data_IF_849605003218
#
_entry.id   IF_849605003218
#
_cell.length_a   1.000
_cell.length_b   1.000
_cell.length_c   1.000
_cell.angle_alpha   90.00
_cell.angle_beta   90.00
_cell.angle_gamma   90.00
#
_symmetry.space_group_name_H-M   'P 1'
#
loop_
_entity.id
_entity.type
_entity.pdbx_description
1 polymer ?
#
# COMPACT_ATOMS: atom_id res chain seq x y z
N UNK A 1 -5.28 -18.20 -2.81
CA UNK A 1 -3.93 -17.13 -3.00
C UNK A 1 -3.03 -17.56 -3.89
N UNK A 2 -2.62 -18.83 -3.97
CA UNK A 2 -1.67 -19.14 -4.87
C UNK A 2 -1.83 -18.21 -6.63
N UNK A 3 -3.11 -19.15 -6.79
CA UNK A 3 -3.68 -18.26 -8.11
C UNK A 3 -3.73 -16.74 -8.19
N UNK A 4 -3.93 -16.26 -7.37
CA UNK A 4 -4.03 -14.67 -7.58
C UNK A 4 -2.65 -14.17 -7.39
N UNK A 5 -1.09 -14.75 -6.79
CA UNK A 5 -0.30 -14.27 -7.29
C UNK A 5 0.47 -14.70 -8.99
N UNK A 6 -0.51 -15.56 -9.26
CA UNK A 6 -0.03 -15.94 -11.19
C UNK A 6 -0.94 -14.75 -11.85
N UNK A 7 -2.55 -14.67 -11.27
CA UNK A 7 -3.43 -13.69 -12.05
C UNK A 7 -2.57 -12.14 -11.58
N UNK A 8 -1.93 -11.62 -10.73
CA UNK A 8 -1.01 -10.59 -11.06
C UNK A 8 -0.62 -10.12 -12.13
N UNK A 9 0.30 -11.27 -12.87
CA UNK A 9 0.78 -10.83 -13.85
C UNK A 9 -0.49 -10.44 -15.02
N UNK A 10 -1.48 -10.65 -15.02
CA UNK A 10 -2.58 -9.97 -15.68
C UNK A 10 -2.50 -8.30 -15.78
N UNK A 11 -2.09 -7.58 -14.76
CA UNK A 11 -1.92 -6.02 -14.51
C UNK A 11 -0.28 -5.70 -14.95
N UNK A 12 0.88 -6.50 -15.08
CA UNK A 12 1.85 -5.88 -14.92
C UNK A 12 2.21 -5.88 -15.99
N UNK A 13 2.47 -4.33 -17.01
CA UNK A 13 3.20 -3.89 -18.00
C UNK A 13 4.24 -4.42 -18.26
N UNK A 14 4.05 -4.39 -19.72
CA UNK A 14 5.17 -5.42 -20.69
C UNK A 14 6.44 -4.38 -21.22
N UNK A 15 6.38 -3.01 -20.64
CA UNK A 15 7.28 -2.33 -21.05
C UNK A 15 7.75 -1.05 -19.21
N UNK A 16 8.93 -1.08 -19.45
CA UNK A 16 9.32 -0.52 -18.94
C UNK A 16 10.07 0.73 -18.96
N UNK A 17 9.55 2.18 -18.79
CA UNK A 17 10.40 3.43 -19.66
C UNK A 17 11.22 4.02 -18.48
N UNK A 18 12.55 3.53 -18.57
CA UNK A 18 13.25 4.85 -17.65
C UNK A 18 13.40 5.69 -18.21
N UNK A 19 13.36 6.39 -19.77
CA UNK A 19 13.13 7.61 -20.44
C UNK A 19 12.29 8.68 -20.01
N UNK A 20 11.33 7.91 -19.09
CA UNK A 20 10.06 8.93 -18.47
C UNK A 20 9.90 9.42 -17.38
N UNK A 21 11.02 9.43 -16.68
CA UNK A 21 11.54 9.99 -15.08
C UNK A 21 12.90 9.99 -15.11
N UNK A 22 13.17 11.21 -14.26
CA UNK A 22 14.61 11.04 -14.08
C UNK A 22 15.17 10.29 -13.22
N UNK A 23 16.02 9.66 -12.70
CA UNK A 23 16.78 9.21 -11.50
C UNK A 23 16.48 9.93 -10.29
N UNK A 24 16.82 11.62 -10.50
CA UNK A 24 16.30 12.82 -9.26
C UNK A 24 14.75 12.61 -9.08
N UNK A 25 14.26 12.32 -9.91
CA UNK A 25 12.56 12.84 -9.47
C UNK A 25 12.41 11.63 -8.94
N UNK A 26 12.58 10.17 -9.45
CA UNK A 26 12.50 8.97 -8.40
C UNK A 26 12.91 8.96 -7.19
N UNK A 27 14.79 9.38 -6.87
CA UNK A 27 14.98 9.51 -5.68
C UNK A 27 14.56 10.10 -4.61
N UNK A 28 14.56 11.97 -4.91
CA UNK A 28 13.78 12.51 -4.00
C UNK A 28 12.17 11.84 -3.78
N UNK A 29 11.40 11.58 -4.77
CA UNK A 29 10.16 11.39 -4.03
C UNK A 29 9.96 10.21 -3.00
N UNK A 30 11.09 9.36 -3.63
CA UNK A 30 11.30 7.88 -2.32
C UNK A 30 11.33 8.49 -0.90
N UNK A 31 13.02 9.21 -0.99
CA UNK A 31 13.25 9.81 0.44
C UNK A 31 12.45 10.43 0.96
N UNK A 32 11.71 11.28 0.36
CA UNK A 32 10.90 12.23 1.17
C UNK A 32 9.74 10.91 1.47
N UNK A 33 9.03 9.89 0.79
CA UNK A 33 8.05 8.68 1.43
C UNK A 33 8.52 7.89 2.28
N UNK A 34 10.21 7.50 2.40
CA UNK A 34 10.68 7.31 3.59
C UNK A 34 10.66 7.70 4.72
N UNK A 35 11.01 9.23 4.90
CA UNK A 35 11.15 10.02 5.89
C UNK A 35 9.72 10.52 6.55
N UNK A 36 8.48 10.32 6.05
CA UNK A 36 6.98 10.17 6.05
C UNK A 36 6.65 8.65 6.09
N UNK A 37 6.92 7.97 6.46
CA UNK A 37 7.34 6.65 7.06
C UNK A 37 7.77 6.65 8.35
N UNK A 38 8.98 7.07 8.45
CA UNK A 38 9.61 7.64 9.71
C UNK A 38 9.06 8.26 10.76
N UNK A 39 8.52 8.84 10.10
CA UNK A 39 7.54 10.25 10.89
C UNK A 39 5.98 9.91 11.41
N UNK A 40 5.43 8.64 10.26
CA UNK A 40 4.75 7.76 10.94
C UNK A 40 4.33 6.63 11.77
N UNK A 41 5.70 6.45 11.90
CA UNK A 41 6.04 4.92 12.70
C UNK A 41 6.08 5.85 14.45
N UNK A 42 7.07 6.86 14.54
CA UNK A 42 7.32 7.41 15.39
C UNK A 42 5.39 8.16 16.20
N UNK A 43 4.87 7.86 15.45
CA UNK A 43 3.55 8.74 15.75
C UNK A 43 2.50 7.21 15.76
N UNK A 44 2.63 6.45 15.54
CA UNK A 44 2.13 4.88 15.30
C UNK A 44 2.28 4.63 16.85
N UNK A 45 3.85 4.41 17.11
CA UNK A 45 4.59 3.86 18.48
C UNK A 45 4.09 4.79 19.67
N UNK A 46 3.53 6.35 19.56
CA UNK A 46 3.16 7.17 20.69
C UNK A 46 1.57 7.00 20.80
N UNK A 47 0.87 6.68 19.81
CA UNK A 47 -0.53 6.57 19.91
C UNK A 47 -0.74 5.28 20.57
N UNK A 48 -0.07 4.00 20.30
CA UNK A 48 -0.16 2.22 20.47
C UNK A 48 0.41 1.54 21.81
N UNK A 49 1.71 2.18 21.18
CA UNK A 49 2.40 2.06 22.75
C UNK A 49 2.67 2.68 24.21
N UNK A 50 2.09 4.23 23.70
CA UNK A 50 2.16 5.03 25.07
C UNK A 50 3.73 5.71 25.15
N UNK A 51 4.62 5.81 24.27
CA UNK A 51 6.09 6.33 24.63
C UNK A 51 5.89 7.58 24.21
N UNK A 52 6.41 8.23 25.18
CA UNK A 52 6.66 10.15 25.23
C UNK A 52 5.49 10.65 26.08
N UNK A 53 5.70 12.01 25.75
CA UNK A 53 5.35 12.73 26.95
C UNK A 53 3.42 13.40 25.91
N UNK A 54 2.72 13.69 27.05
CA UNK A 54 1.41 14.23 25.77
C UNK A 54 1.75 15.54 25.05
N UNK A 55 1.41 15.96 23.79
CA UNK A 55 1.58 17.23 23.12
C UNK A 55 0.37 17.80 23.44
N UNK A 56 0.44 19.50 23.52
CA UNK A 56 -0.31 20.48 22.94
C UNK A 56 -0.15 20.45 21.21
N UNK A 57 -1.69 20.50 21.06
CA UNK A 57 -1.96 21.13 19.50
C UNK A 57 -3.24 21.58 19.23
N UNK A 58 -3.26 22.42 18.72
CA UNK A 58 -4.37 22.87 18.01
C UNK A 58 -5.54 22.02 17.56
N UNK A 59 -6.81 22.40 17.33
CA UNK A 59 -8.16 21.44 16.90
C UNK A 59 -7.33 21.78 15.71
N UNK A 60 -8.00 20.89 14.67
CA UNK A 60 -8.12 20.34 13.67
C UNK A 60 -9.48 21.01 12.91
N UNK A 61 -10.08 21.83 12.00
CA UNK A 61 -11.91 21.87 11.26
C UNK A 61 -11.85 20.59 10.74
N UNK A 62 -13.18 19.99 10.71
CA UNK A 62 -13.27 18.89 10.41
C UNK A 62 -12.46 17.13 10.56
N UNK A 63 -11.92 17.32 11.42
CA UNK A 63 -10.75 16.08 11.39
C UNK A 63 -10.31 16.07 12.72
N UNK A 64 -10.77 14.72 13.61
CA UNK A 64 -10.41 13.80 14.66
C UNK A 64 -10.39 12.58 14.65
N UNK A 65 -8.94 12.17 14.78
CA UNK A 65 -8.63 10.25 15.05
C UNK A 65 -9.61 10.25 16.36
N UNK A 66 -9.81 10.49 17.40
CA UNK A 66 -10.21 10.23 18.59
C UNK A 66 -11.81 9.19 18.43
N UNK A 67 -12.70 9.77 17.42
CA UNK A 67 -13.86 8.48 17.76
C UNK A 67 -13.56 7.47 16.21
N UNK A 68 -12.64 7.38 15.80
CA UNK A 68 -12.21 6.05 14.91
C UNK A 68 -12.03 4.70 15.50
N UNK A 69 -12.11 3.99 14.85
CA UNK A 69 -11.98 2.58 15.42
C UNK A 69 -10.34 2.06 15.49
N UNK A 70 -9.90 2.13 16.76
CA UNK A 70 -8.74 2.30 17.03
C UNK A 70 -8.08 1.25 16.19
N UNK A 71 -8.22 -0.15 16.08
CA UNK A 71 -7.76 -1.19 15.36
C UNK A 71 -7.69 -0.89 13.99
N UNK A 72 -8.52 -0.56 12.91
CA UNK A 72 -8.42 0.30 11.82
C UNK A 72 -7.47 1.13 11.68
N UNK A 73 -7.33 2.07 12.52
CA UNK A 73 -5.76 3.12 13.17
C UNK A 73 -4.89 2.43 12.92
N UNK A 74 -4.56 1.60 13.61
CA UNK A 74 -3.41 0.74 13.77
C UNK A 74 -2.41 0.22 12.64
N UNK A 75 -4.49 -0.61 12.35
CA UNK A 75 -3.37 -1.40 10.74
C UNK A 75 -3.15 -0.33 9.78
N UNK A 76 -3.79 0.87 9.42
CA UNK A 76 -3.64 1.87 8.34
C UNK A 76 -2.08 2.62 8.68
N UNK A 77 -1.50 2.99 9.78
CA UNK A 77 -0.26 3.49 10.27
C UNK A 77 0.74 2.51 9.96
N UNK A 78 0.18 1.04 10.25
CA UNK A 78 1.47 0.10 9.57
C UNK A 78 1.67 -0.31 8.52
N UNK A 79 0.61 -0.47 7.74
CA UNK A 79 0.47 -0.32 6.47
C UNK A 79 1.62 0.91 5.90
N UNK A 80 1.36 2.07 6.48
CA UNK A 80 1.94 3.37 5.98
C UNK A 80 3.34 3.02 6.06
N UNK A 81 4.06 2.64 7.27
CA UNK A 81 5.02 2.49 7.78
C UNK A 81 5.86 1.22 6.87
N UNK A 82 5.32 0.07 7.11
CA UNK A 82 6.13 -0.92 5.95
C UNK A 82 6.48 -0.45 4.85
N UNK A 83 5.20 0.32 4.38
CA UNK A 83 5.42 1.04 2.99
C UNK A 83 6.38 2.12 2.39
N UNK A 84 6.92 3.07 3.70
CA UNK A 84 7.61 3.79 4.23
C UNK A 84 8.91 2.83 3.92
N UNK A 85 9.42 1.68 4.66
CA UNK A 85 10.59 1.02 4.57
C UNK A 85 10.86 -0.26 3.58
N UNK A 86 9.97 -0.16 2.68
CA UNK A 86 10.13 -0.71 1.09
C UNK A 86 10.42 0.13 0.72
N UNK A 87 10.04 1.65 0.40
CA UNK A 87 10.95 3.00 0.07
C UNK A 87 11.76 3.07 0.35
N UNK A 88 12.81 2.50 1.49
CA UNK A 88 14.22 2.64 1.75
C UNK A 88 14.72 1.32 1.37
N UNK A 89 14.07 0.31 1.01
CA UNK A 89 15.21 -1.04 0.53
C UNK A 89 15.38 -0.62 -1.14
N UNK A 90 13.96 0.42 -1.60
CA UNK A 90 14.13 0.26 -2.75
C UNK A 90 15.02 1.15 -3.56
N UNK A 91 15.45 2.48 -2.48
CA UNK A 91 16.57 3.06 -2.21
C UNK A 91 17.83 2.81 -1.92
N UNK A 92 17.91 1.76 -1.15
CA UNK A 92 19.14 1.09 -1.04
C UNK A 92 19.91 0.20 -2.35
N UNK A 93 18.88 -0.80 -2.96
CA UNK A 93 18.38 -1.27 -4.30
C UNK A 93 19.06 -0.46 -4.88
N UNK A 94 18.81 0.57 -5.99
CA UNK A 94 19.09 2.01 -6.54
C UNK A 94 20.74 2.03 -6.26
N UNK A 95 20.92 2.15 -4.87
CA UNK A 95 22.85 2.80 -5.01
C UNK A 95 23.36 1.07 -5.06
N UNK A 96 23.19 -0.25 -4.67
CA UNK A 96 23.56 -1.05 -4.62
C UNK A 96 23.67 -2.21 -6.28
N UNK A 97 22.63 -1.77 -7.51
CA UNK A 97 21.91 -2.31 -8.09
C UNK A 97 21.29 -3.68 -8.44
N UNK A 98 21.56 -3.89 -6.98
CA UNK A 98 20.97 -5.36 -6.24
C UNK A 98 19.30 -5.21 -5.29
N UNK A 99 18.66 -5.54 -5.16
CA UNK A 99 17.39 -5.80 -4.07
C UNK A 99 18.12 -6.70 -2.55
N UNK A 100 18.31 -6.32 -1.68
CA UNK A 100 17.87 -7.29 -0.79
C UNK A 100 16.28 -7.83 -0.48
N UNK A 101 16.51 -9.37 -1.45
CA UNK A 101 15.23 -9.92 -0.93
C UNK A 101 14.88 -10.52 0.21
N UNK A 102 15.52 -10.39 1.21
CA UNK A 102 15.21 -10.87 2.91
C UNK A 102 14.71 -9.93 3.48
N UNK A 103 15.18 -8.87 3.23
CA UNK A 103 14.63 -7.48 3.68
C UNK A 103 13.26 -7.02 2.88
N UNK A 104 13.00 -7.25 1.63
CA UNK A 104 11.76 -7.36 1.14
C UNK A 104 10.69 -7.70 1.48
N UNK A 105 10.87 -9.53 1.90
CA UNK A 105 10.07 -10.65 2.30
C UNK A 105 9.39 -9.99 3.46
N UNK A 106 10.39 -9.90 4.29
CA UNK A 106 9.94 -9.32 5.68
C UNK A 106 8.76 -7.87 5.68
N UNK A 107 9.40 -7.35 5.11
CA UNK A 107 8.36 -5.86 4.90
C UNK A 107 6.92 -6.39 4.44
N UNK A 108 6.95 -7.47 3.24
CA UNK A 108 6.31 -7.80 2.13
C UNK A 108 5.05 -8.79 3.50
N UNK A 109 6.12 -9.34 4.85
CA UNK A 109 5.11 -9.98 5.56
C UNK A 109 4.35 -9.16 6.66
N UNK A 110 5.57 -7.61 6.77
CA UNK A 110 4.21 -7.04 7.93
C UNK A 110 3.50 -6.23 7.03
N UNK A 111 3.62 -6.08 6.32
CA UNK A 111 2.00 -5.62 5.38
C UNK A 111 1.43 -6.29 5.17
N UNK A 112 1.46 -7.43 5.17
CA UNK A 112 -0.24 -8.78 5.39
C UNK A 112 -0.17 -9.05 6.81
N UNK A 113 0.76 -8.38 7.42
CA UNK A 113 0.34 -8.36 8.92
C UNK A 113 -0.86 -6.95 9.43
N UNK A 114 -0.42 -6.25 8.80
CA UNK A 114 -1.27 -4.92 9.16
C UNK A 114 -3.05 -5.53 8.12
N UNK A 115 -2.55 -5.90 7.09
CA UNK A 115 -4.07 -5.71 6.47
C UNK A 115 -4.36 -7.30 7.00
N UNK A 116 -3.87 -8.10 7.82
CA UNK A 116 -5.01 -9.33 8.42
C UNK A 116 -5.99 -8.45 9.51
N UNK A 117 -4.98 -7.63 9.98
CA UNK A 117 -5.43 -7.09 11.33
C UNK A 117 -6.78 -5.54 10.71
N UNK A 118 -6.59 -5.36 9.49
CA UNK A 118 -7.09 -4.50 9.08
C UNK A 118 -9.05 -5.36 8.45
N UNK A 119 -8.74 -6.32 7.82
CA UNK A 119 -9.69 -7.49 7.37
C UNK A 119 -10.40 -8.06 8.33
N UNK A 120 -9.51 -8.63 9.80
CA UNK A 120 -10.68 -8.78 10.74
C UNK A 120 -11.62 -7.60 10.90
N UNK A 121 -11.37 -6.15 10.95
CA UNK A 121 -12.30 -5.47 11.83
C UNK A 121 -12.69 -4.83 10.47
N UNK A 122 -12.88 -4.96 9.13
CA UNK A 122 -13.74 -4.91 8.17
C UNK A 122 -14.93 -5.96 7.90
N UNK A 123 -14.91 -7.31 8.84
CA UNK A 123 -15.30 -8.45 8.22
C UNK A 123 -15.18 -9.13 7.26
N UNK A 124 -13.96 -9.44 6.95
CA UNK A 124 -13.30 -9.84 5.62
C UNK A 124 -12.25 -11.01 5.56
N UNK A 125 -11.91 -11.09 4.29
CA UNK A 125 -10.75 -12.17 4.71
C UNK A 125 -10.03 -11.81 3.44
N UNK A 126 -8.92 -12.48 3.23
CA UNK A 126 -7.44 -12.26 2.18
C UNK A 126 -8.43 -12.77 0.53
N UNK A 127 -9.14 -13.88 0.84
CA UNK A 127 -9.16 -15.17 -0.14
C UNK A 127 -10.74 -13.97 -0.89
N UNK A 128 -11.73 -13.58 -0.18
CA UNK A 128 -12.37 -12.40 -0.70
C UNK A 128 -12.47 -11.40 -0.88
N UNK A 129 -11.42 -10.20 -0.67
CA UNK A 129 -10.89 -9.38 -1.15
C UNK A 129 -10.38 -9.19 -2.64
N UNK A 130 -9.27 -10.60 -2.36
CA UNK A 130 -8.27 -11.10 -3.32
C UNK A 130 -9.20 -11.65 -4.58
N UNK A 131 -10.61 -11.89 -4.40
CA UNK A 131 -11.21 -12.69 -5.43
C UNK A 131 -12.02 -11.50 -6.35
N UNK A 132 -12.79 -10.54 -5.14
CA UNK A 132 -13.67 -9.62 -5.40
C UNK A 132 -12.74 -8.59 -6.54
N UNK A 133 -11.21 -8.46 -6.03
CA UNK A 133 -10.20 -7.18 -6.64
C UNK A 133 -10.01 -8.35 -7.99
N UNK A 134 -9.60 -9.76 -7.98
CA UNK A 134 -9.47 -10.30 -9.38
C UNK A 134 -10.76 -10.01 -10.19
N UNK A 135 -11.64 -10.17 -9.83
CA UNK A 135 -13.09 -10.02 -10.60
C UNK A 135 -13.33 -8.83 -11.16
N UNK A 136 -12.76 -7.59 -10.48
CA UNK A 136 -12.72 -6.39 -10.95
C UNK A 136 -11.57 -5.91 -12.37
N UNK A 137 -11.06 -5.95 -11.88
CA UNK A 137 -9.44 -6.24 -12.76
C UNK A 137 -9.50 -7.37 -14.14
N UNK A 138 -10.22 -8.56 -14.23
CA UNK A 138 -10.70 -9.34 -15.03
C UNK A 138 -12.00 -8.04 -16.20
N UNK A 139 -12.33 -7.64 -15.36
CA UNK A 139 -13.32 -6.49 -16.16
C UNK A 139 -12.67 -5.79 -16.95
N UNK A 140 -12.07 -4.84 -16.08
CA UNK A 140 -11.39 -4.44 -16.71
C UNK A 140 -10.22 -4.64 -18.24
N UNK A 141 -9.34 -5.74 -17.34
CA UNK A 141 -8.42 -5.88 -18.54
C UNK A 141 -9.03 -7.82 -18.94
N UNK A 142 -9.70 -7.95 -19.51
CA UNK A 142 -10.36 -9.45 -20.07
C UNK A 142 -9.35 -10.05 -20.69
N UNK A 143 -8.48 -9.56 -21.15
CA UNK A 143 -7.32 -10.67 -21.68
C UNK A 143 -5.66 -9.99 -20.68
N UNK A 144 -5.56 -9.06 -20.69
CA UNK A 144 -4.54 -8.69 -20.49
C UNK A 144 -4.48 -7.14 -20.37
N UNK A 145 -3.31 -6.39 -19.67
CA UNK A 145 -3.17 -4.99 -19.49
C UNK A 145 -2.89 -4.58 -20.75
N UNK A 146 -3.28 -3.02 -20.75
CA UNK A 146 -2.99 -2.44 -22.01
C UNK A 146 -3.48 -0.81 -21.76
N UNK A 147 -2.42 -0.14 -21.81
CA UNK A 147 -2.33 1.39 -21.72
C UNK A 147 -3.74 1.76 -21.83
N UNK A 148 -4.32 1.66 -22.89
CA UNK A 148 -6.07 2.21 -23.48
C UNK A 148 -6.78 1.91 -22.36
N UNK A 149 -7.11 0.43 -21.69
CA UNK A 149 -7.54 0.26 -20.57
C UNK A 149 -7.07 0.45 -19.01
N UNK A 150 -6.16 1.13 -19.05
CA UNK A 150 -5.63 1.80 -18.03
C UNK A 150 -6.24 2.81 -17.50
N UNK A 151 -6.38 3.63 -18.83
CA UNK A 151 -6.14 4.63 -18.63
C UNK A 151 -8.44 5.52 -18.76
N UNK A 152 -8.87 4.44 -19.78
CA UNK A 152 -10.22 4.06 -19.76
C UNK A 152 -10.68 3.38 -18.94
N UNK A 153 -11.46 3.79 -18.14
CA UNK A 153 -12.21 2.75 -16.67
C UNK A 153 -13.58 2.89 -16.99
N UNK A 154 -13.93 2.04 -17.31
CA UNK A 154 -15.72 1.71 -16.77
C UNK A 154 -15.91 1.50 -15.45
N UNK A 155 -15.75 2.59 -14.67
CA UNK A 155 -16.11 2.52 -13.14
C UNK A 155 -17.53 2.31 -12.92
N UNK A 156 -18.17 2.35 -13.65
CA UNK A 156 -20.13 1.74 -13.07
C UNK A 156 -19.51 -0.08 -12.55
N UNK A 157 -19.43 -0.29 -13.80
CA UNK A 157 -19.06 -2.04 -13.79
C UNK A 157 -18.03 -2.54 -12.92
N UNK A 158 -16.99 -1.91 -12.82
CA UNK A 158 -16.34 -1.88 -11.52
C UNK A 158 -16.70 -1.59 -10.29
N UNK A 159 -17.52 -0.85 -9.76
CA UNK A 159 -17.97 -0.32 -8.43
C UNK A 159 -19.68 -1.55 -8.28
N UNK A 160 -20.12 -2.10 -9.33
CA UNK A 160 -21.05 -3.11 -9.46
C UNK A 160 -20.50 -4.59 -9.17
N UNK A 161 -19.24 -4.69 -9.13
CA UNK A 161 -18.09 -5.85 -8.82
C UNK A 161 -17.71 -5.46 -7.52
N UNK A 162 -17.90 -4.63 -6.97
CA UNK A 162 -17.07 -4.36 -5.60
C UNK A 162 -18.12 -4.65 -4.64
N UNK A 163 -19.43 -4.44 -5.04
CA UNK A 163 -20.45 -4.09 -4.17
C UNK A 163 -20.87 -5.69 -3.41
N UNK A 164 -20.71 -6.77 -4.16
CA UNK A 164 -21.23 -7.92 -4.70
C UNK A 164 -20.45 -8.84 -3.45
#
# INVERSE_FOLDING_TARGET
MEKYIVDSARTASNTYFTDKVTDEEVKETFEDFAKTGEILDNQKRRLFYGNGDTLEGGEVEDFSISNLNGNIVHAIYGICTEAGEMSEAFLKAAKSGQFDEVNLKEEAGDLMWYLAMLFRELGTDFTEVAFTNLNKLKARFPDKFTQEKAYDRDLDTEREILER
#
